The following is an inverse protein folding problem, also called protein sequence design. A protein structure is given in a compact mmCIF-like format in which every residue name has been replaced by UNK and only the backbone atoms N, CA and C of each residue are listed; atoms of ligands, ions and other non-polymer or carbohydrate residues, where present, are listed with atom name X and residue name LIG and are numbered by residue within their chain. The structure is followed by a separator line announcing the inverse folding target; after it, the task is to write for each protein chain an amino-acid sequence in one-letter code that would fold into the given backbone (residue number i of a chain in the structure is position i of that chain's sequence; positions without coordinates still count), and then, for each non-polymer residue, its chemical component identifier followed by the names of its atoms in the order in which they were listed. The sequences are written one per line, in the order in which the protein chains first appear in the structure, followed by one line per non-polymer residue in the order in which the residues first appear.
data_IF_843288199776
#
_entry.id   IF_843288199776
#
_cell.length_a   1.000
_cell.length_b   1.000
_cell.length_c   1.000
_cell.angle_alpha   90.00
_cell.angle_beta   90.00
_cell.angle_gamma   90.00
#
_symmetry.space_group_name_H-M   'P 1'
#
loop_
_entity.id
_entity.type
_entity.pdbx_description
1 polymer ?
#
# COMPACT_ATOMS: atom_id res chain seq x y z
N UNK A 1 -64.39 12.78 13.29
CA UNK A 1 -63.71 12.23 13.47
C UNK A 1 -63.02 12.97 12.18
N UNK A 2 -61.51 13.38 12.21
CA UNK A 2 -61.17 14.15 11.66
C UNK A 2 -59.84 13.03 10.86
N UNK A 3 -59.36 12.37 9.95
CA UNK A 3 -58.59 11.79 9.51
C UNK A 3 -57.70 12.88 9.52
N UNK A 4 -56.01 12.43 10.20
CA UNK A 4 -54.87 13.63 9.81
C UNK A 4 -54.21 12.70 8.90
N UNK A 5 -54.04 13.76 7.81
CA UNK A 5 -53.21 14.41 6.74
C UNK A 5 -51.72 13.81 6.68
N UNK A 6 -51.07 12.62 7.49
CA UNK A 6 -49.64 12.87 7.74
C UNK A 6 -48.95 13.40 6.26
N UNK A 7 -48.41 14.67 6.52
CA UNK A 7 -47.48 15.01 5.51
C UNK A 7 -46.26 14.18 5.39
N UNK A 8 -45.91 13.37 4.26
CA UNK A 8 -44.68 12.87 4.31
C UNK A 8 -43.60 14.38 4.44
N UNK A 9 -42.77 14.62 5.02
CA UNK A 9 -41.77 15.38 4.69
C UNK A 9 -40.95 14.65 3.49
N UNK A 10 -41.18 15.51 2.34
CA UNK A 10 -40.26 15.40 1.33
C UNK A 10 -38.52 15.82 1.47
N UNK A 11 -37.92 14.89 2.17
CA UNK A 11 -36.40 15.53 2.42
C UNK A 11 -35.69 15.25 0.96
N UNK A 12 -35.60 16.88 0.52
CA UNK A 12 -34.87 17.26 -0.38
C UNK A 12 -33.42 16.25 -0.73
N UNK A 13 -33.34 16.04 -1.26
CA UNK A 13 -31.99 15.10 -2.31
C UNK A 13 -30.75 15.87 -1.80
N UNK A 14 -30.03 14.98 -0.80
CA UNK A 14 -29.10 15.83 -0.98
C UNK A 14 -27.84 15.42 -1.50
N UNK A 15 -27.29 16.78 -2.28
CA UNK A 15 -25.94 16.93 -3.32
C UNK A 15 -24.84 15.99 -2.72
N UNK A 16 -24.92 14.80 -3.57
CA UNK A 16 -23.78 14.01 -3.23
C UNK A 16 -22.47 14.19 -4.14
N UNK A 17 -22.49 15.22 -4.91
CA UNK A 17 -21.21 15.58 -5.48
C UNK A 17 -20.03 15.84 -4.92
N UNK A 18 -18.56 16.18 -5.50
CA UNK A 18 -17.81 16.81 -4.81
C UNK A 18 -17.18 17.00 -5.85
N UNK A 19 -16.28 18.44 -5.33
CA UNK A 19 -15.59 19.64 -6.41
C UNK A 19 -14.09 18.75 -6.29
N UNK A 20 -13.68 17.54 -6.80
CA UNK A 20 -12.50 16.78 -6.44
C UNK A 20 -12.52 15.85 -7.59
N UNK A 21 -11.42 15.88 -8.64
CA UNK A 21 -10.59 14.93 -9.17
C UNK A 21 -10.18 13.91 -8.90
N UNK A 22 -10.47 12.79 -9.33
CA UNK A 22 -9.46 11.52 -8.73
C UNK A 22 -8.94 10.52 -10.40
N UNK A 23 -7.69 10.36 -9.44
CA UNK A 23 -6.79 9.91 -11.21
C UNK A 23 -7.31 8.22 -10.83
N UNK A 24 -6.80 7.32 -11.80
CA UNK A 24 -6.83 5.99 -11.79
C UNK A 24 -5.90 5.68 -12.67
N UNK A 25 -4.72 5.22 -12.03
CA UNK A 25 -3.77 4.63 -12.15
C UNK A 25 -3.46 3.45 -12.69
N UNK A 26 -2.66 2.77 -13.56
CA UNK A 26 -2.21 1.70 -13.90
C UNK A 26 -1.17 0.86 -13.01
N UNK A 27 -1.69 -0.14 -12.35
CA UNK A 27 -0.37 -0.79 -11.83
C UNK A 27 0.63 -1.92 -12.65
N UNK A 28 1.77 -1.12 -12.65
CA UNK A 28 2.92 -2.09 -13.97
C UNK A 28 2.80 -3.83 -13.37
N UNK A 29 2.68 -4.02 -14.19
CA UNK A 29 2.86 -5.74 -14.00
C UNK A 29 4.58 -5.82 -14.70
N UNK A 30 5.81 -6.53 -13.70
CA UNK A 30 6.67 -6.96 -14.38
C UNK A 30 6.29 -8.20 -15.26
N UNK A 31 6.37 -8.68 -16.13
CA UNK A 31 6.32 -10.23 -16.79
C UNK A 31 7.77 -10.88 -16.63
N UNK A 32 8.02 -11.42 -16.20
CA UNK A 32 9.24 -12.37 -15.33
C UNK A 32 9.64 -13.40 -16.69
N UNK A 33 9.03 -13.85 -17.28
CA UNK A 33 8.92 -15.10 -18.41
C UNK A 33 9.05 -14.02 -20.33
N UNK A 34 8.36 -13.12 -20.23
CA UNK A 34 8.23 -12.50 -21.88
C UNK A 34 8.11 -10.57 -21.47
N UNK A 35 9.00 -10.21 -21.85
CA UNK A 35 8.92 -8.90 -22.48
C UNK A 35 8.41 -7.99 -23.16
N UNK A 36 8.27 -8.89 -24.37
CA UNK A 36 7.53 -8.60 -25.34
C UNK A 36 5.78 -8.26 -25.13
N UNK A 37 5.70 -7.16 -25.25
CA UNK A 37 3.44 -6.72 -25.22
C UNK A 37 2.49 -7.47 -26.10
N UNK A 38 3.43 -7.86 -27.26
CA UNK A 38 2.47 -8.56 -27.47
C UNK A 38 2.78 -10.52 -27.69
N UNK A 39 3.24 -10.87 -27.05
CA UNK A 39 3.43 -11.41 -26.97
C UNK A 39 1.94 -12.36 -25.88
N UNK A 40 1.40 -13.79 -26.12
CA UNK A 40 -0.02 -14.44 -25.70
C UNK A 40 0.93 -14.46 -24.10
N UNK A 41 1.90 -14.84 -23.28
CA UNK A 41 2.36 -15.30 -22.49
C UNK A 41 2.46 -13.84 -21.79
N UNK A 42 2.56 -12.42 -22.26
CA UNK A 42 2.98 -11.64 -21.02
C UNK A 42 1.56 -10.99 -20.32
N UNK A 43 2.30 -10.66 -19.10
CA UNK A 43 1.20 -10.52 -17.89
C UNK A 43 0.74 -9.34 -17.53
N UNK A 44 1.23 -8.72 -18.41
CA UNK A 44 1.57 -6.97 -18.05
C UNK A 44 -0.18 -6.44 -19.71
N UNK A 45 -0.46 -5.43 -19.07
CA UNK A 45 -1.57 -4.49 -20.66
C UNK A 45 -0.53 -4.39 -21.24
N UNK A 46 -0.95 -4.78 -22.89
CA UNK A 46 -0.73 -3.95 -24.04
C UNK A 46 -1.28 -2.37 -24.25
N UNK A 47 -0.14 -1.65 -25.12
CA UNK A 47 -0.36 -0.11 -24.56
C UNK A 47 -1.91 0.46 -25.34
N UNK A 48 -2.15 -0.37 -25.69
CA UNK A 48 -3.80 -0.11 -26.92
C UNK A 48 -4.62 -0.41 -26.14
N UNK A 49 -4.50 -1.51 -25.13
CA UNK A 49 -5.20 -2.36 -24.64
C UNK A 49 -6.75 -1.18 -24.07
N UNK A 50 -7.70 -2.18 -23.67
CA UNK A 50 -8.86 -0.81 -22.33
C UNK A 50 -9.19 -2.40 -22.09
N UNK A 51 -9.32 -2.06 -20.77
CA UNK A 51 -10.18 -2.77 -19.84
C UNK A 51 -11.18 -2.51 -19.66
N UNK A 52 -12.67 -3.19 -19.54
CA UNK A 52 -13.62 -2.36 -19.59
C UNK A 52 -14.53 -3.25 -17.84
N UNK A 53 -14.58 -2.00 -17.15
CA UNK A 53 -15.32 -2.20 -15.71
C UNK A 53 -16.72 -2.07 -15.51
N UNK A 54 -17.52 -3.20 -15.38
CA UNK A 54 -19.03 -3.21 -14.86
C UNK A 54 -19.45 -3.40 -13.30
N UNK A 55 -20.40 -2.88 -13.46
CA UNK A 55 -21.25 -3.52 -11.64
C UNK A 55 -20.85 -4.63 -11.58
N UNK A 56 -20.31 -5.42 -10.24
CA UNK A 56 -19.86 -6.82 -10.46
C UNK A 56 -21.67 -7.56 -9.30
N UNK A 57 -21.63 -8.63 -10.53
CA UNK A 57 -22.86 -9.43 -10.03
C UNK A 57 -22.77 -10.32 -8.75
N UNK A 58 -24.03 -10.17 -7.93
CA UNK A 58 -23.77 -10.89 -6.67
C UNK A 58 -24.21 -12.73 -7.76
N UNK A 59 -24.14 -13.70 -6.69
CA UNK A 59 -24.59 -14.85 -6.71
C UNK A 59 -25.91 -14.96 -7.17
N UNK A 60 -26.69 -14.44 -7.01
CA UNK A 60 -27.89 -14.58 -7.35
C UNK A 60 -28.69 -14.03 -8.43
N UNK A 61 -27.49 -13.15 -9.37
CA UNK A 61 -28.03 -12.68 -10.59
C UNK A 61 -28.04 -11.50 -10.44
N UNK A 62 -28.23 -10.75 -9.01
CA UNK A 62 -28.62 -9.35 -8.98
C UNK A 62 -27.33 -8.59 -8.80
N UNK A 63 -27.35 -7.17 -9.17
CA UNK A 63 -26.14 -6.66 -9.36
C UNK A 63 -25.87 -5.90 -8.10
N UNK A 64 -24.36 -5.98 -8.00
CA UNK A 64 -24.05 -5.28 -6.66
C UNK A 64 -24.61 -3.42 -6.14
N UNK A 65 -25.44 -3.24 -5.08
CA UNK A 65 -25.96 -1.94 -4.91
C UNK A 65 -24.45 -1.02 -5.19
N UNK A 66 -24.06 -0.50 -5.55
CA UNK A 66 -23.39 0.56 -5.88
C UNK A 66 -23.05 2.15 -5.09
N UNK A 67 -24.30 2.59 -5.12
CA UNK A 67 -25.02 3.74 -4.60
C UNK A 67 -25.80 3.49 -3.69
N UNK A 68 -25.60 4.53 -2.52
CA UNK A 68 -26.44 4.74 -1.19
C UNK A 68 -27.76 4.98 -1.40
N UNK A 69 -28.70 4.82 -0.81
CA UNK A 69 -30.22 4.65 -0.90
C UNK A 69 -30.46 6.60 -1.26
N UNK A 70 -29.37 7.57 -0.66
CA UNK A 70 -29.69 8.91 -0.89
C UNK A 70 -28.69 9.31 -2.15
N UNK A 71 -27.83 8.84 -2.88
CA UNK A 71 -27.17 8.46 -3.78
C UNK A 71 -27.68 8.15 -4.99
N UNK A 72 -28.27 7.81 -4.98
CA UNK A 72 -29.43 6.90 -5.82
C UNK A 72 -30.69 7.74 -5.84
N UNK A 73 -31.25 8.15 -5.04
CA UNK A 73 -32.32 9.40 -5.14
C UNK A 73 -32.18 10.24 -5.85
N UNK A 74 -30.85 10.95 -5.49
CA UNK A 74 -30.32 11.93 -6.09
C UNK A 74 -29.58 12.24 -7.31
N UNK A 75 -29.24 10.52 -7.81
CA UNK A 75 -28.74 10.87 -9.21
C UNK A 75 -30.22 10.56 -10.35
N UNK A 76 -31.35 9.75 -9.84
CA UNK A 76 -32.58 9.18 -10.15
C UNK A 76 -32.91 10.67 -10.62
N UNK A 77 -33.00 11.63 -9.59
CA UNK A 77 -33.69 13.11 -9.92
C UNK A 77 -33.36 13.77 -11.04
N UNK A 78 -31.68 13.49 -10.66
CA UNK A 78 -30.57 14.67 -11.76
C UNK A 78 -30.92 13.71 -13.07
N UNK A 79 -30.66 12.52 -13.31
CA UNK A 79 -30.26 12.11 -14.44
C UNK A 79 -31.93 11.57 -15.34
N UNK A 80 -32.82 11.60 -14.71
CA UNK A 80 -34.03 10.92 -15.13
C UNK A 80 -33.70 9.38 -15.19
N UNK A 81 -33.13 8.89 -15.08
CA UNK A 81 -32.82 7.59 -15.47
C UNK A 81 -33.41 6.32 -14.10
N UNK A 82 -33.82 5.05 -14.09
CA UNK A 82 -34.07 4.20 -12.84
C UNK A 82 -32.67 3.69 -12.63
N UNK A 83 -32.36 3.52 -11.55
CA UNK A 83 -30.96 3.37 -10.88
C UNK A 83 -30.74 1.93 -10.50
N UNK A 84 -32.49 1.03 -10.12
CA UNK A 84 -32.60 0.03 -9.36
C UNK A 84 -31.53 -1.20 -9.82
N UNK A 85 -31.32 -1.79 -8.86
CA UNK A 85 -30.59 -3.00 -8.94
C UNK A 85 -31.39 -4.48 -9.22
N UNK A 86 -32.47 -4.15 -8.90
CA UNK A 86 -33.76 -5.36 -8.63
C UNK A 86 -34.27 -5.08 -10.74
N UNK A 87 -34.50 -4.40 -11.26
CA UNK A 87 -35.32 -4.53 -12.37
C UNK A 87 -34.26 -5.34 -13.50
N UNK A 88 -35.25 -6.79 -14.01
CA UNK A 88 -34.99 -7.52 -14.61
C UNK A 88 -34.70 -7.02 -15.87
N UNK A 89 -35.76 -6.35 -16.72
CA UNK A 89 -35.88 -5.55 -17.77
C UNK A 89 -35.24 -4.63 -17.58
N UNK A 90 -34.75 -3.68 -18.74
CA UNK A 90 -34.13 -2.65 -18.97
C UNK A 90 -33.42 -1.96 -17.98
N UNK A 91 -32.34 -2.91 -17.03
CA UNK A 91 -31.72 -2.40 -15.99
C UNK A 91 -30.85 -1.53 -16.75
N UNK A 92 -30.38 -0.56 -15.45
CA UNK A 92 -29.39 0.24 -16.19
C UNK A 92 -28.16 -0.02 -15.73
N UNK A 93 -27.70 -0.91 -15.11
CA UNK A 93 -26.75 -1.70 -14.81
C UNK A 93 -26.26 -3.03 -15.59
N UNK A 94 -27.05 -3.49 -16.78
CA UNK A 94 -26.72 -4.55 -17.42
C UNK A 94 -25.99 -3.93 -18.29
N UNK A 95 -25.28 -4.69 -19.15
CA UNK A 95 -23.76 -4.33 -19.77
C UNK A 95 -24.55 -4.16 -21.48
N UNK A 96 -25.78 -4.54 -21.77
CA UNK A 96 -26.57 -4.17 -22.89
C UNK A 96 -26.98 -2.58 -23.01
N UNK A 97 -26.83 -1.88 -22.00
CA UNK A 97 -27.30 -0.41 -21.63
C UNK A 97 -26.16 0.20 -22.72
N UNK A 98 -27.01 0.76 -23.94
CA UNK A 98 -26.58 1.92 -24.65
C UNK A 98 -25.89 3.18 -24.37
N UNK A 99 -26.16 3.30 -23.41
CA UNK A 99 -25.53 4.77 -22.77
C UNK A 99 -24.13 4.48 -22.03
N UNK A 100 -24.15 3.48 -21.79
CA UNK A 100 -22.75 3.70 -21.74
C UNK A 100 -21.81 4.37 -20.49
N UNK A 101 -22.69 4.57 -19.65
CA UNK A 101 -22.30 5.76 -18.32
C UNK A 101 -22.39 4.12 -16.76
N UNK A 102 -22.68 3.20 -17.14
CA UNK A 102 -22.90 1.95 -16.50
C UNK A 102 -21.53 1.09 -16.87
N UNK A 103 -20.58 1.77 -17.36
CA UNK A 103 -19.11 0.95 -17.61
C UNK A 103 -18.15 1.92 -17.59
N UNK A 104 -17.28 0.99 -16.92
CA UNK A 104 -16.07 2.30 -17.25
C UNK A 104 -14.83 1.77 -18.13
N UNK A 105 -14.28 2.41 -18.52
CA UNK A 105 -13.24 1.61 -19.98
C UNK A 105 -11.84 2.52 -19.38
N UNK A 106 -10.95 1.91 -19.10
CA UNK A 106 -9.56 2.33 -18.62
C UNK A 106 -8.23 2.20 -19.31
N UNK A 107 -7.47 3.14 -19.93
CA UNK A 107 -6.52 2.63 -20.18
C UNK A 107 -5.39 2.35 -19.37
N UNK A 108 -4.24 1.48 -20.08
CA UNK A 108 -2.72 2.06 -19.35
C UNK A 108 -2.39 3.12 -18.64
N UNK A 109 -2.91 4.44 -19.35
CA UNK A 109 -2.21 5.54 -18.83
C UNK A 109 -3.17 6.47 -17.96
N UNK A 110 -2.69 7.16 -16.87
CA UNK A 110 -3.50 7.73 -15.88
C UNK A 110 -4.58 8.47 -16.30
N UNK A 111 -6.04 7.82 -16.03
CA UNK A 111 -7.49 8.45 -16.47
C UNK A 111 -7.92 8.88 -15.63
N UNK A 112 -8.33 10.47 -15.19
CA UNK A 112 -8.92 11.02 -14.78
C UNK A 112 -10.59 11.11 -14.43
N UNK A 113 -11.43 11.23 -13.36
CA UNK A 113 -12.25 11.04 -13.00
C UNK A 113 -13.02 12.82 -12.55
N UNK A 114 -13.77 13.18 -12.96
CA UNK A 114 -14.50 14.54 -12.41
C UNK A 114 -15.76 14.29 -11.46
N UNK A 115 -15.73 13.71 -10.19
CA UNK A 115 -16.56 13.71 -9.04
C UNK A 115 -17.48 15.09 -9.20
N UNK A 116 -17.66 15.97 -9.62
CA UNK A 116 -18.50 17.51 -9.69
C UNK A 116 -19.34 17.11 -10.97
N UNK A 117 -19.32 16.07 -12.07
CA UNK A 117 -20.02 15.30 -12.79
C UNK A 117 -21.37 14.05 -12.39
N UNK A 118 -22.51 13.56 -12.52
CA UNK A 118 -22.47 12.88 -12.18
C UNK A 118 -22.44 11.49 -12.67
N UNK A 119 -21.80 11.53 -14.03
CA UNK A 119 -22.02 10.31 -15.19
C UNK A 119 -20.29 9.60 -14.26
N UNK A 120 -19.10 10.55 -14.14
CA UNK A 120 -18.01 9.98 -13.52
C UNK A 120 -17.91 9.91 -12.20
N UNK A 121 -18.71 10.39 -11.01
CA UNK A 121 -19.20 10.02 -9.75
C UNK A 121 -19.57 8.06 -9.42
N UNK A 122 -20.71 7.83 -11.24
CA UNK A 122 -21.16 7.00 -10.81
C UNK A 122 -20.29 5.59 -11.55
N UNK A 123 -18.95 6.13 -12.41
CA UNK A 123 -17.94 5.78 -12.32
C UNK A 123 -17.15 5.60 -11.75
N UNK A 124 -17.02 6.32 -10.80
CA UNK A 124 -16.33 6.15 -9.38
C UNK A 124 -16.50 4.93 -8.52
N UNK A 125 -17.85 4.93 -8.46
CA UNK A 125 -18.53 3.83 -7.46
C UNK A 125 -18.27 2.53 -8.18
N UNK A 126 -18.76 2.39 -9.46
CA UNK A 126 -18.27 0.99 -10.00
C UNK A 126 -16.93 0.90 -10.08
N UNK A 127 -15.94 1.76 -10.06
CA UNK A 127 -14.39 1.33 -9.95
C UNK A 127 -14.47 0.88 -8.65
N UNK A 128 -15.16 1.32 -7.24
CA UNK A 128 -14.77 0.80 -6.08
C UNK A 128 -15.95 -0.45 -5.59
N UNK A 129 -16.67 -0.66 -6.27
CA UNK A 129 -17.06 -1.96 -6.42
C UNK A 129 -15.99 -3.23 -7.21
N UNK A 130 -15.16 -2.80 -7.63
CA UNK A 130 -14.42 -4.13 -8.16
C UNK A 130 -13.31 -4.07 -7.42
N UNK A 131 -13.79 -4.39 -6.22
CA UNK A 131 -12.02 -4.22 -5.18
C UNK A 131 -11.40 -5.93 -5.45
N UNK A 132 -11.16 -6.26 -6.50
CA UNK A 132 -10.37 -7.08 -7.02
C UNK A 132 -9.40 -7.22 -7.81
N UNK A 133 -9.86 -6.11 -8.78
CA UNK A 133 -8.90 -5.52 -9.68
C UNK A 133 -8.47 -3.87 -9.51
N UNK A 134 -9.21 -3.50 -8.77
CA UNK A 134 -8.69 -2.09 -8.59
C UNK A 134 -8.61 -1.67 -7.03
N UNK A 135 -7.04 -1.33 -6.41
CA UNK A 135 -7.29 -0.98 -4.95
C UNK A 135 -8.00 0.60 -5.02
N UNK A 136 -8.87 0.40 -3.86
CA UNK A 136 -9.22 1.59 -3.53
C UNK A 136 -8.50 3.11 -3.24
N UNK A 137 -7.14 2.61 -2.83
CA UNK A 137 -6.53 3.84 -2.22
C UNK A 137 -5.07 3.25 -2.39
N UNK A 138 -4.06 4.18 -2.29
CA UNK A 138 -2.34 3.81 -2.52
C UNK A 138 -1.84 3.18 -0.89
N UNK A 139 -2.67 3.88 0.02
CA UNK A 139 -2.14 3.21 1.25
C UNK A 139 -2.81 1.51 0.90
N UNK A 140 -3.97 1.64 0.51
CA UNK A 140 -4.68 -0.04 0.51
C UNK A 140 -3.47 -0.97 -0.07
N UNK A 141 -3.45 -0.27 -1.64
CA UNK A 141 -2.40 -0.84 -2.22
C UNK A 141 -0.94 -1.24 -1.68
N UNK A 142 -0.15 -0.26 -0.85
CA UNK A 142 1.07 -0.49 -0.17
C UNK A 142 0.84 -1.67 1.10
N UNK A 143 -0.29 -1.57 1.92
CA UNK A 143 -0.67 -2.30 3.34
C UNK A 143 -0.75 -3.32 2.60
N UNK A 144 -1.37 -3.92 1.59
CA UNK A 144 -2.64 -5.18 1.77
C UNK A 144 -2.26 -5.34 0.06
N UNK A 145 -0.82 -5.15 -0.48
CA UNK A 145 -1.21 -5.75 -2.33
C UNK A 145 -1.61 -7.34 -2.44
N UNK A 146 -2.64 -7.11 -3.17
CA UNK A 146 -3.43 -8.01 -4.33
C UNK A 146 -2.58 -8.02 -5.55
N UNK A 147 -2.31 -9.36 -5.54
CA UNK A 147 -1.71 -9.83 -6.89
C UNK A 147 -2.54 -9.37 -8.24
N UNK A 148 -3.84 -9.09 -7.77
CA UNK A 148 -5.23 -9.61 -9.01
C UNK A 148 -4.70 -7.78 -9.26
N UNK A 149 -4.85 -6.81 -8.24
CA UNK A 149 -4.57 -5.48 -8.66
C UNK A 149 -4.27 -4.89 -10.06
N UNK A 150 -5.13 -4.01 -10.74
CA UNK A 150 -4.49 -3.44 -12.06
C UNK A 150 -4.45 -2.22 -12.40
N UNK A 151 -5.48 -1.51 -11.01
CA UNK A 151 -5.44 -0.23 -11.41
C UNK A 151 -5.75 0.20 -9.68
N UNK A 152 -4.97 1.47 -9.56
CA UNK A 152 -5.36 1.91 -7.92
C UNK A 152 -5.97 3.71 -8.48
N UNK A 153 -7.29 3.85 -6.87
CA UNK A 153 -7.75 4.86 -7.45
C UNK A 153 -7.18 6.05 -6.31
N UNK A 154 -6.30 7.42 -7.11
CA UNK A 154 -5.71 8.01 -6.00
C UNK A 154 -6.64 9.80 -6.34
N UNK A 155 -7.14 9.60 -4.76
CA UNK A 155 -7.79 11.33 -4.66
C UNK A 155 -6.62 12.19 -4.38
N UNK A 156 -6.70 12.79 -4.79
CA UNK A 156 -6.13 14.92 -4.76
C UNK A 156 -5.19 14.44 -3.39
N UNK A 157 -6.37 14.58 -2.30
CA UNK A 157 -5.92 14.82 -1.49
C UNK A 157 -4.39 13.78 -0.47
N UNK A 158 -4.84 12.60 -1.04
CA UNK A 158 -4.28 11.87 -0.81
C UNK A 158 -3.05 11.82 -1.51
N UNK A 159 -2.66 12.05 -2.43
CA UNK A 159 -1.07 12.34 -3.58
C UNK A 159 -0.48 13.17 -2.34
N UNK A 160 -0.95 14.13 -1.95
CA UNK A 160 -0.30 15.52 -0.74
C UNK A 160 0.02 14.81 0.17
N UNK A 161 -0.96 13.89 0.75
CA UNK A 161 -0.69 13.14 1.99
C UNK A 161 0.32 11.84 1.89
N UNK A 162 0.34 10.72 1.09
CA UNK A 162 1.38 10.20 0.76
C UNK A 162 2.74 10.77 0.53
N UNK A 163 2.88 12.10 -0.55
CA UNK A 163 4.02 12.44 -0.70
C UNK A 163 4.79 13.48 0.87
N UNK A 164 3.68 13.43 1.42
CA UNK A 164 4.44 14.06 2.78
C UNK A 164 4.62 13.18 3.63
N UNK A 165 4.06 11.88 4.07
CA UNK A 165 4.46 10.72 4.27
C UNK A 165 5.64 10.51 4.51
N UNK A 166 5.89 10.32 2.98
CA UNK A 166 7.31 9.63 2.42
C UNK A 166 8.48 11.15 2.65
N UNK A 167 8.06 11.97 2.57
CA UNK A 167 9.25 13.45 3.09
C UNK A 167 9.09 13.23 4.39
N UNK A 168 8.44 13.45 5.00
CA UNK A 168 8.64 13.23 6.75
C UNK A 168 9.11 12.28 7.36
N UNK A 169 9.39 10.87 6.19
CA UNK A 169 9.77 9.64 6.65
C UNK A 169 11.70 9.45 6.25
N UNK A 170 11.59 10.50 5.35
CA UNK A 170 13.10 10.56 4.83
C UNK A 170 13.00 11.22 5.53
N UNK A 171 13.21 12.48 6.02
CA UNK A 171 13.38 13.43 7.48
C UNK A 171 13.97 12.72 8.55
N UNK A 172 12.83 12.35 9.32
CA UNK A 172 13.07 11.48 10.36
C UNK A 172 14.37 10.32 10.08
N UNK A 173 14.54 9.46 8.39
CA UNK A 173 15.80 8.81 8.58
C UNK A 173 16.83 9.84 8.24
N UNK A 174 16.88 10.51 8.21
CA UNK A 174 18.17 11.90 8.59
C UNK A 174 18.26 12.31 10.02
N UNK A 175 17.53 12.41 10.58
CA UNK A 175 17.32 12.75 12.11
C UNK A 175 17.87 11.89 13.14
N UNK A 176 17.61 10.75 12.57
CA UNK A 176 18.18 9.35 13.29
C UNK A 176 19.82 8.85 12.63
N UNK A 177 19.67 8.87 11.35
CA UNK A 177 21.09 9.59 10.54
C UNK A 177 22.68 10.12 11.65
N UNK A 178 21.66 11.71 11.39
CA UNK A 178 22.93 12.33 12.63
C UNK A 178 23.08 12.05 14.16
N UNK A 179 22.01 11.35 14.79
CA UNK A 179 22.93 10.89 15.96
C UNK A 179 23.74 9.51 15.67
N UNK A 180 24.00 8.70 14.76
CA UNK A 180 25.06 7.60 14.69
C UNK A 180 26.25 7.92 13.43
N UNK A 181 26.11 9.16 12.88
CA UNK A 181 27.22 9.44 11.47
C UNK A 181 28.98 9.26 12.08
N UNK A 182 28.75 9.78 13.46
CA UNK A 182 30.20 9.53 14.20
C UNK A 182 30.47 8.46 14.80
N UNK A 183 29.64 7.27 15.17
CA UNK A 183 30.05 6.20 15.80
C UNK A 183 29.83 4.71 14.51
N UNK A 184 31.37 4.63 13.87
CA UNK A 184 31.21 3.82 12.76
C UNK A 184 31.13 2.33 13.59
N UNK A 185 30.99 2.04 14.84
CA UNK A 185 30.08 0.56 15.16
C UNK A 185 28.97 0.20 15.02
N UNK A 186 28.17 1.72 15.23
CA UNK A 186 26.48 1.42 14.95
C UNK A 186 26.61 1.50 13.44
N UNK A 187 26.67 2.45 13.27
CA UNK A 187 26.99 2.17 11.49
C UNK A 187 27.04 0.86 11.06
N UNK A 188 28.02 -0.02 11.21
CA UNK A 188 28.39 -1.36 10.92
C UNK A 188 27.43 -2.39 11.15
N UNK A 189 27.03 -2.21 12.41
CA UNK A 189 25.53 -3.31 13.21
C UNK A 189 24.51 -2.70 12.28
N UNK A 190 24.37 -1.32 11.95
CA UNK A 190 23.18 -0.83 11.39
C UNK A 190 23.21 -1.65 9.67
N UNK A 191 24.63 -1.41 8.96
CA UNK A 191 24.49 -2.32 7.79
C UNK A 191 24.34 -3.54 7.55
N UNK A 192 24.99 -4.57 8.84
CA UNK A 192 24.95 -5.41 9.04
C UNK A 192 23.29 -6.38 8.88
N UNK A 193 22.22 -5.57 9.81
CA UNK A 193 21.43 -5.79 10.14
C UNK A 193 20.25 -5.42 8.77
N UNK A 194 20.81 -4.31 7.83
CA UNK A 194 20.20 -4.17 6.44
C UNK A 194 20.36 -5.64 5.65
N UNK A 195 21.82 -5.51 5.32
CA UNK A 195 22.16 -6.42 4.34
C UNK A 195 22.32 -7.77 5.21
N UNK A 196 22.38 -8.40 5.88
CA UNK A 196 22.50 -9.64 6.61
C UNK A 196 23.45 -10.20 6.28
N UNK A 197 24.50 -9.57 6.12
CA UNK A 197 26.25 -9.98 5.89
C UNK A 197 27.21 -8.96 6.78
N UNK A 198 28.19 -9.85 7.41
CA UNK A 198 28.99 -9.66 8.07
C UNK A 198 29.68 -8.32 7.21
N UNK A 199 30.61 -7.26 7.79
CA UNK A 199 31.26 -5.91 7.06
C UNK A 199 32.62 -6.22 7.93
N UNK A 200 33.56 -6.21 7.38
CA UNK A 200 34.95 -6.14 8.04
C UNK A 200 35.60 -5.02 9.11
N UNK A 201 35.68 -5.17 10.14
CA UNK A 201 35.77 -4.53 11.24
C UNK A 201 36.76 -3.14 10.80
N UNK A 202 37.58 -3.06 9.89
CA UNK A 202 38.32 -1.79 9.91
C UNK A 202 37.51 -1.11 8.31
N UNK A 203 36.51 -1.09 8.43
CA UNK A 203 36.05 -0.99 7.18
C UNK A 203 35.83 1.12 7.28
N UNK A 204 36.10 1.36 5.67
CA UNK A 204 35.99 2.97 6.08
C UNK A 204 35.15 3.83 6.53
N UNK A 205 35.16 4.96 7.63
CA UNK A 205 33.99 5.49 7.69
C UNK A 205 32.77 5.92 6.79
N UNK A 206 33.51 6.64 5.59
CA UNK A 206 33.18 7.23 4.22
C UNK A 206 32.45 6.15 3.65
N UNK A 207 32.83 5.10 3.77
CA UNK A 207 32.00 4.27 2.54
C UNK A 207 30.77 3.44 3.54
N UNK A 208 30.81 3.70 5.21
CA UNK A 208 29.72 3.18 5.50
C UNK A 208 28.53 4.07 5.58
N UNK A 209 28.70 5.25 5.74
CA UNK A 209 28.26 6.82 4.88
C UNK A 209 27.49 6.72 3.78
N UNK A 210 28.17 6.79 2.86
CA UNK A 210 27.66 6.21 1.61
C UNK A 210 26.71 5.35 1.52
N UNK A 211 26.79 4.07 2.17
CA UNK A 211 25.51 2.84 2.04
C UNK A 211 24.31 3.12 2.73
N UNK A 212 24.68 4.37 3.94
CA UNK A 212 23.20 4.26 4.79
C UNK A 212 22.91 5.56 3.56
N UNK A 213 23.42 6.55 3.25
CA UNK A 213 22.69 7.29 2.49
C UNK A 213 21.68 6.21 1.28
N UNK A 214 22.55 5.36 0.54
CA UNK A 214 21.99 4.91 -0.27
C UNK A 214 20.68 4.06 0.08
N UNK A 215 20.45 3.57 1.20
CA UNK A 215 19.24 2.82 1.82
C UNK A 215 18.25 3.87 2.61
N UNK A 216 18.53 5.12 3.24
CA UNK A 216 17.69 6.02 3.24
C UNK A 216 16.98 6.46 2.08
N UNK A 217 17.29 6.44 0.62
CA UNK A 217 17.19 6.74 -0.54
C UNK A 217 16.70 5.88 -1.26
N UNK A 218 17.01 4.61 -1.01
CA UNK A 218 15.95 3.24 -1.67
C UNK A 218 15.04 2.61 -0.94
N UNK A 219 15.19 2.76 0.64
CA UNK A 219 14.32 1.88 1.29
C UNK A 219 14.43 3.01 2.98
N UNK A 220 13.73 4.02 2.81
CA UNK A 220 13.56 4.31 4.06
C UNK A 220 13.15 3.79 5.10
N UNK A 221 11.70 3.31 4.85
CA UNK A 221 11.45 2.79 5.78
C UNK A 221 12.30 1.29 7.01
N UNK A 222 12.93 0.61 5.58
CA UNK A 222 13.45 -0.27 6.35
C UNK A 222 14.55 0.42 6.98
N UNK A 223 15.06 1.66 6.79
CA UNK A 223 16.79 1.79 7.66
C UNK A 223 15.93 2.62 8.85
N UNK A 224 14.79 3.24 9.22
CA UNK A 224 14.20 3.61 10.22
C UNK A 224 13.64 2.54 11.00
N UNK A 225 13.02 1.41 10.53
CA UNK A 225 12.66 0.35 11.68
C UNK A 225 14.18 -0.27 12.31
N UNK A 226 15.27 0.17 11.19
CA UNK A 226 16.46 -0.88 12.01
C UNK A 226 17.15 0.01 13.34
N UNK A 227 17.15 1.60 12.77
CA UNK A 227 17.74 2.56 14.10
C UNK A 227 16.85 2.57 14.89
N UNK A 228 15.78 2.76 15.16
CA UNK A 228 14.81 3.12 16.20
C UNK A 228 14.04 1.63 17.01
N UNK A 229 15.29 0.70 16.07
CA UNK A 229 14.92 -0.48 16.74
C UNK A 229 15.67 -0.15 18.88
N UNK A 230 14.66 -0.64 20.24
CA UNK A 230 15.01 -0.74 20.95
C UNK A 230 16.20 -1.51 21.62
N UNK A 231 16.48 -2.59 20.71
CA UNK A 231 17.48 -3.56 20.67
C UNK A 231 18.82 -3.10 20.29
N UNK A 232 18.75 -2.09 19.64
CA UNK A 232 20.16 -1.47 18.50
C UNK A 232 21.40 -1.67 19.51
N UNK A 233 21.09 -0.30 20.77
CA UNK A 233 22.11 -0.55 21.40
C UNK A 233 22.93 -1.80 21.80
N UNK A 234 21.79 -2.99 22.36
CA UNK A 234 22.41 -4.29 22.87
C UNK A 234 23.25 -4.96 21.97
N UNK A 235 22.65 -4.84 20.44
CA UNK A 235 22.91 -5.71 19.57
C UNK A 235 24.47 -4.99 18.89
N UNK A 236 24.83 -3.91 19.67
CA UNK A 236 25.52 -2.75 19.33
C UNK A 236 26.87 -3.55 19.93
N UNK A 237 26.36 -3.14 21.41
CA UNK A 237 27.55 -3.68 22.26
C UNK A 237 27.86 -5.65 22.12
N UNK A 238 26.67 -6.22 22.11
CA UNK A 238 26.91 -7.90 21.31
C UNK A 238 28.39 -7.95 20.58
N UNK A 239 28.52 -6.72 19.51
CA UNK A 239 29.09 -6.88 18.17
C UNK A 239 30.65 -6.26 18.72
N UNK A 240 31.01 -5.10 19.64
CA UNK A 240 31.77 -4.81 20.64
C UNK A 240 32.71 -5.58 21.38
N UNK A 241 31.74 -6.57 21.86
CA UNK A 241 32.25 -7.79 22.58
C UNK A 241 32.67 -9.20 21.86
N UNK A 242 32.52 -9.01 20.83
CA UNK A 242 32.72 -10.21 19.96
C UNK A 242 34.18 -9.72 18.91
N UNK A 243 34.10 -8.20 19.07
CA UNK A 243 35.08 -7.44 18.37
C UNK A 243 36.53 -8.07 19.09
N UNK A 244 36.12 -7.90 20.71
CA UNK A 244 36.74 -7.34 22.21
C UNK A 244 37.62 -9.24 22.11
N UNK A 245 36.66 -10.00 21.74
CA UNK A 245 37.13 -11.08 21.68
C UNK A 245 36.38 -12.17 23.07
N UNK A 246 35.87 -11.28 23.93
CA UNK A 246 34.62 -11.62 25.22
C UNK A 246 33.63 -12.69 24.64
N UNK A 247 32.77 -12.21 23.40
CA UNK A 247 31.78 -13.05 22.57
C UNK A 247 32.89 -14.13 21.77
N UNK A 248 32.06 -15.55 21.98
CA UNK A 248 32.93 -16.46 20.60
C UNK A 248 31.33 -16.47 20.16
N UNK A 249 31.29 -16.40 18.84
CA UNK A 249 30.62 -16.66 17.24
C UNK A 249 31.10 -17.99 16.74
N UNK A 250 30.02 -19.17 16.82
CA UNK A 250 30.19 -20.42 16.34
C UNK A 250 28.67 -20.26 15.31
N UNK A 251 29.61 -19.57 14.24
CA UNK A 251 28.24 -19.56 13.29
C UNK A 251 27.22 -18.53 13.54
N UNK A 252 25.79 -18.92 13.80
CA UNK A 252 25.05 -17.84 14.48
C UNK A 252 25.01 -18.28 15.75
N UNK A 253 25.85 -18.82 16.35
CA UNK A 253 25.58 -19.37 18.01
C UNK A 253 27.00 -18.10 18.30
N UNK A 254 26.10 -17.82 19.98
CA UNK A 254 26.86 -16.81 21.09
C UNK A 254 27.24 -17.22 21.98
N UNK A 255 28.29 -17.53 22.45
CA UNK A 255 28.71 -18.41 23.72
C UNK A 255 30.05 -16.75 24.63
N UNK A 256 29.85 -16.80 25.38
CA UNK A 256 30.90 -16.13 26.36
C UNK A 256 32.26 -16.97 26.54
N UNK A 257 33.27 -16.11 26.30
CA UNK A 257 34.51 -16.79 26.41
C UNK A 257 34.53 -17.09 28.11
N UNK A 258 34.43 -16.79 29.10
CA UNK A 258 34.96 -16.53 30.30
C UNK A 258 34.57 -18.19 30.53
N UNK A 259 33.55 -18.68 30.78
CA UNK A 259 32.69 -20.42 30.84
C UNK A 259 31.91 -20.83 29.63
N UNK A 260 32.43 -20.63 28.81
CA UNK A 260 32.09 -21.27 27.43
C UNK A 260 30.84 -21.69 27.22
N UNK A 261 29.71 -20.84 28.00
CA UNK A 261 27.94 -20.69 28.24
C UNK A 261 27.07 -20.31 26.93
N UNK A 262 26.25 -20.87 26.68
CA UNK A 262 25.61 -20.35 25.90
C UNK A 262 24.92 -18.94 26.31
N UNK A 263 24.66 -18.17 25.15
CA UNK A 263 23.63 -16.56 25.60
C UNK A 263 22.16 -16.85 25.53
N UNK A 264 21.98 -17.74 26.03
CA UNK A 264 20.41 -18.41 26.37
C UNK A 264 19.93 -18.57 27.21
N UNK A 265 18.42 -18.58 27.71
CA UNK A 265 18.13 -19.51 28.11
C UNK A 265 17.93 -20.88 28.19
N UNK A 266 17.25 -21.72 29.18
CA UNK A 266 17.32 -23.12 29.02
C UNK A 266 16.32 -23.58 28.10
N UNK A 267 16.45 -24.62 26.71
CA UNK A 267 15.71 -25.02 25.63
C UNK A 267 16.15 -23.68 24.35
N UNK A 268 16.89 -22.84 24.61
CA UNK A 268 16.63 -21.91 23.26
C UNK A 268 18.00 -21.91 22.79
N UNK A 269 18.24 -21.21 21.21
CA UNK A 269 19.53 -21.05 20.29
C UNK A 269 19.76 -20.24 20.67
N UNK A 270 21.31 -20.08 21.17
CA UNK A 270 22.05 -18.84 21.49
C UNK A 270 22.23 -18.08 20.50
N UNK A 271 21.08 -17.71 19.69
CA UNK A 271 21.00 -16.60 18.13
C UNK A 271 20.87 -15.48 18.88
N UNK A 272 21.54 -14.44 18.26
CA UNK A 272 21.56 -12.92 18.40
C UNK A 272 20.46 -12.54 18.43
N UNK A 273 19.15 -13.01 18.44
CA UNK A 273 17.75 -12.44 18.78
C UNK A 273 17.18 -12.91 20.65
N UNK A 274 18.11 -13.92 20.73
CA UNK A 274 17.80 -14.29 22.08
C UNK A 274 18.81 -13.92 23.06
N UNK A 275 20.35 -13.81 22.48
CA UNK A 275 21.18 -13.13 23.24
C UNK A 275 20.59 -11.75 23.57
N UNK A 276 20.32 -10.63 22.55
CA UNK A 276 19.45 -9.50 23.16
C UNK A 276 18.94 -9.36 24.68
N UNK A 277 17.75 -10.31 24.56
CA UNK A 277 17.06 -10.84 25.51
C UNK A 277 17.70 -11.32 26.46
N UNK A 278 18.68 -11.72 26.27
CA UNK A 278 19.79 -12.88 27.81
C UNK A 278 20.66 -11.73 28.68
N UNK A 279 20.71 -10.47 27.97
CA UNK A 279 21.42 -9.10 28.02
C UNK A 279 20.70 -8.11 29.20
#
# INVERSE_FOLDING_TARGET
MAKGVEVKEEKQPINCLRKEKVCVRYIPRQSHMVTDPRHILYGGMAEDSVYTFVVPKLSTGTFVNVLTNQEKAFFEEKLGLDLSVYKKVDNFWSDANPQGINQVRLRKQDNYLDLSTPEDYIKYKILLANTDLIAPSQQVLEDRPKATYKYVIIEGADQFKSAKKNRDITRECWKEYGKIENDAETMMTVVELIDGRRIAPNTNLEFLQTKLDGYIQSNPKMFLKVVTDETLPTKVLIRRSINAGNIIKRGDQLYLKSDGKPMCGDNEEPVLSVAVKFL
#
